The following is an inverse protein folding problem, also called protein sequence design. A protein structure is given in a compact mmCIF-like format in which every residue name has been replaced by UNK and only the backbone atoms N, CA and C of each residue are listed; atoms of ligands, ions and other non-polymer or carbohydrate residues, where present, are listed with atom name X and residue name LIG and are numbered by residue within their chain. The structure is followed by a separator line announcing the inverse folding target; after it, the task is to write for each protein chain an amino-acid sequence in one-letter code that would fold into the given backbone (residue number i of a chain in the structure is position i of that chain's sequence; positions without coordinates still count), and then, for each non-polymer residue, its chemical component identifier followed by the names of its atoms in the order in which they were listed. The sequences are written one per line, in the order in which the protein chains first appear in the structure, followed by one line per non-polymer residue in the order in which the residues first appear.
data_IF_554193672302
#
_entry.id   IF_554193672302
#
_cell.length_a   1.000
_cell.length_b   1.000
_cell.length_c   1.000
_cell.angle_alpha   90.00
_cell.angle_beta   90.00
_cell.angle_gamma   90.00
#
_symmetry.space_group_name_H-M   'P 1'
#
loop_
_entity.id
_entity.type
_entity.pdbx_description
1 polymer ?
#
# COMPACT_ATOMS: atom_id res chain seq x y z
N UNK A 1 -8.31 1.13 5.32
CA UNK A 1 -8.63 2.61 5.85
C UNK A 1 -8.35 2.97 7.35
N UNK A 2 -9.01 1.98 7.90
CA UNK A 2 -9.15 2.37 9.23
C UNK A 2 -7.84 3.17 10.47
N UNK A 3 -6.89 2.80 9.96
CA UNK A 3 -6.16 3.31 10.37
C UNK A 3 -5.42 4.81 9.78
N UNK A 4 -5.88 5.28 8.87
CA UNK A 4 -6.16 6.59 8.05
C UNK A 4 -6.52 7.22 8.89
N UNK A 5 -8.27 6.37 8.99
CA UNK A 5 -9.79 7.84 9.96
C UNK A 5 -8.81 7.71 11.14
N UNK A 6 -8.37 6.69 12.12
CA UNK A 6 -8.25 6.57 13.32
C UNK A 6 -7.16 7.39 13.70
N UNK A 7 -5.74 7.97 12.65
CA UNK A 7 -4.81 9.01 12.99
C UNK A 7 -5.09 9.81 12.70
N UNK A 8 -6.04 10.39 11.82
CA UNK A 8 -6.60 11.63 11.85
C UNK A 8 -7.73 12.19 13.11
N UNK A 9 -8.90 10.85 13.23
CA UNK A 9 -9.22 11.39 14.80
C UNK A 9 -8.58 11.66 15.97
N UNK A 10 -7.76 11.07 15.97
CA UNK A 10 -6.70 11.20 17.15
C UNK A 10 -6.02 12.48 16.91
N UNK A 11 -5.73 12.79 15.73
CA UNK A 11 -5.19 14.37 15.80
C UNK A 11 -5.53 15.48 15.74
N UNK A 12 -6.59 15.17 15.72
CA UNK A 12 -7.79 16.59 15.22
C UNK A 12 -8.91 16.64 16.53
N UNK A 13 -9.51 15.17 17.00
CA UNK A 13 -10.00 15.19 17.90
C UNK A 13 -11.58 15.32 18.16
N UNK A 14 -12.05 16.29 17.10
CA UNK A 14 -13.35 15.70 16.71
C UNK A 14 -13.69 15.53 15.53
N UNK A 15 -14.88 14.37 15.85
CA UNK A 15 -15.53 13.98 14.38
C UNK A 15 -15.43 14.01 13.11
N UNK A 16 -16.39 15.45 13.24
CA UNK A 16 -16.97 16.30 12.12
C UNK A 16 -15.55 17.16 11.06
N UNK A 17 -14.69 17.32 11.74
CA UNK A 17 -13.40 18.15 11.51
C UNK A 17 -12.61 17.29 11.06
N UNK A 18 -12.43 15.46 11.36
CA UNK A 18 -11.54 14.47 10.71
C UNK A 18 -12.24 14.02 9.49
N UNK A 19 -13.99 14.23 9.64
CA UNK A 19 -14.30 13.55 8.06
C UNK A 19 -14.14 14.63 7.25
N UNK A 20 -14.12 15.77 7.49
CA UNK A 20 -13.55 16.83 6.29
C UNK A 20 -11.69 16.55 6.28
N UNK A 21 -11.22 16.40 6.88
CA UNK A 21 -9.82 16.27 6.47
C UNK A 21 -9.95 15.25 6.14
N UNK A 22 -10.06 13.86 6.27
CA UNK A 22 -10.17 12.49 5.72
C UNK A 22 -10.85 12.55 4.34
N UNK A 23 -11.69 13.58 4.11
CA UNK A 23 -12.10 13.49 2.76
C UNK A 23 -11.50 14.47 1.85
N UNK A 24 -10.69 15.50 2.50
CA UNK A 24 -9.53 16.50 1.97
C UNK A 24 -8.19 15.65 1.09
N UNK A 25 -7.98 14.55 2.49
CA UNK A 25 -6.79 13.50 2.01
C UNK A 25 -7.29 12.88 0.52
N UNK A 26 -8.45 12.49 0.49
CA UNK A 26 -8.54 11.95 -0.88
C UNK A 26 -8.79 12.69 -2.12
N UNK A 27 -9.58 13.30 -1.99
CA UNK A 27 -9.89 14.25 -3.08
C UNK A 27 -9.01 15.32 -3.73
N UNK A 28 -7.67 15.78 -2.78
CA UNK A 28 -7.09 16.78 -2.74
C UNK A 28 -5.24 16.42 -3.52
N UNK A 29 -5.39 15.38 -2.05
CA UNK A 29 -3.59 15.27 -1.42
C UNK A 29 -3.44 13.85 -2.23
N UNK A 30 -3.98 12.61 -2.22
CA UNK A 30 -3.58 11.42 -3.20
C UNK A 30 -4.47 11.64 -4.34
N UNK A 31 -3.96 10.61 -5.12
CA UNK A 31 -4.76 10.29 -6.33
C UNK A 31 -5.88 10.17 -6.88
N UNK A 32 -6.74 10.73 -7.67
CA UNK A 32 -8.37 10.03 -7.80
C UNK A 32 -8.29 8.80 -7.95
N UNK A 33 -9.67 7.93 -7.32
CA UNK A 33 -9.62 6.68 -6.95
C UNK A 33 -8.46 5.67 -6.45
N UNK A 34 -7.78 6.37 -5.55
CA UNK A 34 -6.56 5.80 -4.87
C UNK A 34 -7.02 4.11 -4.15
N UNK A 35 -8.15 4.22 -3.51
CA UNK A 35 -8.61 3.15 -2.78
C UNK A 35 -9.41 2.59 -3.49
N UNK A 36 -9.91 2.64 -4.66
CA UNK A 36 -11.49 2.24 -5.16
C UNK A 36 -10.65 0.59 -5.73
N UNK A 37 -9.57 1.12 -7.26
CA UNK A 37 -9.76 -0.33 -7.47
C UNK A 37 -7.73 -1.01 -7.44
N UNK A 38 -7.42 0.08 -6.31
CA UNK A 38 -6.22 0.23 -6.07
C UNK A 38 -5.14 0.05 -7.17
N UNK A 39 -5.10 0.54 -8.19
CA UNK A 39 -4.71 0.91 -9.61
C UNK A 39 -3.45 1.57 -8.70
N UNK A 40 -3.79 3.11 -8.57
CA UNK A 40 -2.87 4.22 -8.29
C UNK A 40 -2.03 3.25 -7.08
N UNK A 41 -2.46 2.99 -6.22
CA UNK A 41 -1.56 2.65 -4.86
C UNK A 41 -0.43 1.68 -5.94
N UNK A 42 -0.71 0.23 -6.92
CA UNK A 42 0.36 -0.20 -7.45
C UNK A 42 0.86 0.58 -8.78
N UNK A 43 0.28 1.43 -9.09
CA UNK A 43 1.01 2.42 -9.78
C UNK A 43 2.42 3.07 -8.84
N UNK A 44 1.95 3.54 -7.86
CA UNK A 44 3.15 4.46 -6.90
C UNK A 44 3.91 3.65 -5.98
N UNK A 45 3.33 2.49 -5.90
CA UNK A 45 4.53 0.83 -5.46
C UNK A 45 5.58 0.79 -6.85
N UNK A 46 5.18 0.57 -8.14
CA UNK A 46 6.17 0.42 -9.60
C UNK A 46 6.96 1.89 -9.21
N UNK A 47 6.94 2.92 -9.08
CA UNK A 47 6.84 4.29 -9.17
C UNK A 47 8.23 4.23 -7.94
N UNK A 48 7.67 3.74 -6.86
CA UNK A 48 8.75 3.61 -5.21
C UNK A 48 10.03 2.50 -5.59
N UNK A 49 10.05 1.44 -6.61
CA UNK A 49 10.57 0.37 -6.77
C UNK A 49 11.65 1.01 -7.83
N UNK A 50 11.02 1.98 -8.93
CA UNK A 50 12.12 2.06 -9.42
C UNK A 50 12.73 3.18 -8.98
N UNK A 51 12.44 3.76 -8.23
CA UNK A 51 13.38 4.82 -7.43
C UNK A 51 14.11 3.97 -6.73
N UNK A 52 13.64 3.18 -6.12
CA UNK A 52 15.10 2.47 -5.42
C UNK A 52 15.50 1.64 -6.22
N UNK A 53 15.69 1.19 -7.01
CA UNK A 53 16.37 -0.03 -8.12
C UNK A 53 17.27 1.37 -8.37
N UNK A 54 16.87 2.23 -9.17
CA UNK A 54 18.20 3.74 -9.37
C UNK A 54 18.79 4.32 -8.35
N UNK A 55 18.29 4.54 -6.76
CA UNK A 55 18.82 5.47 -6.09
C UNK A 55 19.75 4.33 -5.18
N UNK A 56 19.09 3.35 -4.47
CA UNK A 56 20.07 2.34 -4.11
C UNK A 56 20.20 0.64 -4.52
N UNK A 57 20.92 0.85 -5.83
CA UNK A 57 20.60 -0.32 -6.55
C UNK A 57 21.70 -1.53 -5.78
N UNK A 58 22.23 -0.89 -4.68
CA UNK A 58 23.03 -2.51 -4.39
C UNK A 58 22.34 -3.31 -3.27
N UNK A 59 21.22 -2.12 -2.48
CA UNK A 59 20.21 -3.13 -1.83
C UNK A 59 19.23 -3.66 -2.57
N UNK A 60 18.96 -2.48 -3.83
CA UNK A 60 17.53 -3.37 -4.43
C UNK A 60 18.01 -4.88 -5.31
N UNK A 61 19.45 -5.06 -5.54
CA UNK A 61 19.90 -6.40 -5.73
C UNK A 61 19.75 -7.08 -4.72
N UNK A 62 20.52 -6.79 -3.92
CA UNK A 62 20.74 -7.72 -2.57
C UNK A 62 19.44 -8.15 -2.05
N UNK A 63 18.33 -7.44 -1.99
CA UNK A 63 17.03 -7.76 -2.03
C UNK A 63 16.07 -9.23 -2.73
N UNK A 64 16.72 -8.48 -4.27
CA UNK A 64 16.16 -9.56 -5.29
C UNK A 64 16.96 -10.93 -5.30
N UNK A 65 18.06 -10.78 -4.99
CA UNK A 65 19.20 -11.98 -4.93
C UNK A 65 18.48 -13.22 -3.74
N UNK A 66 17.80 -12.45 -2.54
CA UNK A 66 17.52 -13.45 -1.72
C UNK A 66 16.19 -13.86 -1.94
N UNK A 67 15.38 -13.36 -2.98
CA UNK A 67 13.60 -13.32 -3.31
C UNK A 67 13.27 -12.83 -2.58
N UNK A 68 13.37 -11.78 -1.87
CA UNK A 68 12.61 -10.68 -1.26
C UNK A 68 12.13 -9.53 -2.44
N UNK A 69 10.61 -10.20 -2.91
CA UNK A 69 10.23 -8.76 -3.30
C UNK A 69 9.77 -7.74 -2.44
N UNK A 70 10.20 -6.73 -2.89
CA UNK A 70 10.28 -5.05 -2.29
C UNK A 70 8.52 -4.67 -2.37
N UNK A 71 7.85 -5.40 -3.75
CA UNK A 71 6.49 -5.18 -3.53
C UNK A 71 5.39 -5.52 -2.25
N UNK A 72 5.92 -6.41 -1.57
CA UNK A 72 5.36 -6.99 -0.52
C UNK A 72 5.32 -6.10 0.58
N UNK A 73 6.29 -5.34 0.88
CA UNK A 73 6.46 -4.43 1.99
C UNK A 73 6.06 -2.94 1.61
N UNK A 74 6.10 -2.48 0.83
CA UNK A 74 5.50 -1.18 -0.23
C UNK A 74 4.29 -1.51 -0.11
N UNK A 75 3.69 -2.08 -0.59
CA UNK A 75 2.15 -2.10 -0.46
C UNK A 75 1.67 -1.75 0.96
N UNK A 76 2.04 -2.24 1.45
CA UNK A 76 1.59 -1.98 2.95
C UNK A 76 1.92 -0.72 3.51
N UNK A 77 3.13 -0.28 3.59
CA UNK A 77 3.36 0.83 3.47
C UNK A 77 2.88 2.13 2.57
N UNK A 78 2.26 2.06 1.37
CA UNK A 78 1.69 2.73 0.92
C UNK A 78 -0.05 2.72 0.95
N UNK A 79 -0.62 1.58 1.40
CA UNK A 79 -1.86 1.43 1.66
C UNK A 79 -2.42 1.84 2.76
N UNK A 80 -0.84 2.31 3.97
CA UNK A 80 -1.16 3.10 5.21
C UNK A 80 -0.62 4.48 5.38
N UNK A 81 -0.15 4.66 4.27
CA UNK A 81 0.23 5.92 3.98
C UNK A 81 1.13 5.94 5.51
N UNK A 82 2.12 5.06 5.74
CA UNK A 82 3.01 4.94 7.16
C UNK A 82 2.14 5.21 8.42
N UNK A 83 0.92 4.97 8.75
CA UNK A 83 0.41 5.31 9.81
C UNK A 83 0.33 3.77 10.62
N UNK A 84 0.49 2.96 9.71
CA UNK A 84 0.67 1.42 11.19
C UNK A 84 2.04 0.82 11.09
N UNK A 85 3.15 1.88 10.41
CA UNK A 85 4.66 1.03 10.02
C UNK A 85 5.36 2.03 11.02
N UNK A 86 4.97 3.00 11.55
CA UNK A 86 6.21 4.31 12.36
C UNK A 86 5.75 4.22 13.66
N UNK A 87 6.43 4.44 14.74
CA UNK A 87 5.82 5.03 15.84
C UNK A 87 4.63 6.24 15.62
N UNK A 88 3.99 6.45 16.64
CA UNK A 88 3.16 7.93 16.63
C UNK A 88 3.41 9.03 16.20
N UNK A 89 4.07 9.90 16.92
CA UNK A 89 4.89 11.11 17.09
C UNK A 89 5.81 10.84 15.39
N UNK A 90 6.14 10.06 14.99
CA UNK A 90 7.20 10.17 13.71
C UNK A 90 6.05 9.89 12.88
N UNK A 91 4.88 8.95 12.71
CA UNK A 91 3.84 9.14 11.54
C UNK A 91 3.30 9.97 11.57
N UNK A 92 2.65 10.87 12.60
CA UNK A 92 2.07 12.42 12.62
C UNK A 92 2.76 13.46 11.92
N UNK A 93 4.52 13.33 12.78
CA UNK A 93 5.11 14.31 11.46
C UNK A 93 5.23 13.81 10.29
N UNK A 94 5.07 12.60 9.32
CA UNK A 94 5.07 12.52 7.94
C UNK A 94 4.12 12.96 7.50
N UNK A 95 2.69 12.72 8.38
CA UNK A 95 1.62 13.63 7.87
C UNK A 95 1.77 15.12 7.78
N UNK A 96 2.08 15.74 8.40
CA UNK A 96 2.01 17.19 8.42
C UNK A 96 2.98 17.41 7.34
N UNK A 97 3.64 16.90 6.59
CA UNK A 97 4.66 17.00 5.10
C UNK A 97 3.56 16.38 4.00
N UNK A 98 2.94 15.44 4.24
CA UNK A 98 1.86 14.60 3.38
C UNK A 98 0.76 15.68 3.42
N UNK A 99 0.46 16.50 4.45
CA UNK A 99 -0.93 17.86 3.92
C UNK A 99 -0.12 19.21 3.38
N UNK A 100 1.62 19.21 3.68
CA UNK A 100 1.93 20.32 3.41
C UNK A 100 2.24 20.18 1.68
N UNK A 101 3.04 18.79 1.51
CA UNK A 101 3.65 18.68 0.28
C UNK A 101 2.81 17.48 -0.78
N UNK A 102 2.03 16.93 -0.27
CA UNK A 102 1.26 16.29 -0.95
C UNK A 102 1.87 14.61 -1.17
N UNK A 103 1.75 13.99 -1.52
CA UNK A 103 1.93 12.47 -1.91
C UNK A 103 3.33 12.18 -1.70
N UNK A 104 4.15 13.01 -2.42
CA UNK A 104 5.29 12.78 -2.61
C UNK A 104 6.47 12.44 -1.12
N UNK A 105 5.74 13.54 0.12
CA UNK A 105 5.76 13.06 1.47
C UNK A 105 6.11 12.04 1.35
N UNK A 106 5.60 10.90 0.98
CA UNK A 106 5.31 9.14 1.85
C UNK A 106 6.49 8.65 0.87
N UNK A 107 7.14 9.08 -0.21
CA UNK A 107 8.00 8.44 -1.49
C UNK A 107 9.62 9.05 -0.26
N UNK A 108 9.08 10.04 -0.22
CA UNK A 108 10.58 10.31 0.46
C UNK A 108 10.88 10.05 1.92
N UNK A 109 9.97 10.33 2.85
CA UNK A 109 9.75 9.26 3.95
C UNK A 109 10.31 7.53 4.08
N UNK A 110 9.51 7.22 2.98
CA UNK A 110 10.04 5.77 2.49
C UNK A 110 11.40 5.51 1.83
N UNK A 111 11.81 6.30 1.41
CA UNK A 111 13.80 6.53 0.63
C UNK A 111 14.14 6.77 2.10
N UNK A 112 13.87 7.64 3.24
CA UNK A 112 14.53 7.91 4.06
C UNK A 112 14.47 6.65 5.24
N UNK A 113 13.56 5.99 5.55
CA UNK A 113 13.53 4.46 5.92
C UNK A 113 14.41 3.65 5.89
N UNK A 114 14.23 3.36 4.17
CA UNK A 114 15.70 2.27 3.87
C UNK A 114 16.71 2.78 3.78
N UNK A 115 17.05 4.37 4.09
CA UNK A 115 18.41 4.71 3.93
C UNK A 115 18.50 4.26 5.38
N UNK A 116 17.67 4.14 6.65
CA UNK A 116 18.08 4.20 7.59
C UNK A 116 18.54 2.67 8.13
N UNK A 117 17.61 1.88 7.13
CA UNK A 117 17.79 0.70 7.89
C UNK A 117 18.41 -0.28 6.54
N UNK A 118 19.52 0.39 5.56
CA UNK A 118 20.60 -0.27 4.74
C UNK A 118 21.61 -1.01 5.18
N UNK A 119 21.90 -0.69 5.96
CA UNK A 119 23.01 -0.92 6.55
C UNK A 119 22.71 -2.91 6.86
N UNK A 120 22.11 -2.43 8.11
CA UNK A 120 21.15 -3.85 8.35
C UNK A 120 20.61 -4.94 7.69
N UNK A 121 20.33 -4.38 6.35
CA UNK A 121 19.53 -5.11 5.45
C UNK A 121 20.89 -5.72 4.93
N UNK A 122 21.65 -5.07 4.67
CA UNK A 122 23.02 -5.42 3.39
C UNK A 122 23.73 -6.59 4.16
N UNK A 123 23.94 -6.82 5.55
CA UNK A 123 24.15 -7.35 6.84
C UNK A 123 23.73 -8.59 6.52
N UNK A 124 22.00 -9.16 6.44
CA UNK A 124 21.68 -10.30 6.26
C UNK A 124 21.56 -11.03 5.35
N UNK A 125 21.74 -12.33 4.95
CA UNK A 125 21.69 -12.84 4.28
C UNK A 125 20.13 -14.04 3.93
N UNK A 126 18.96 -13.58 4.69
CA UNK A 126 18.18 -14.84 5.12
C UNK A 126 16.92 -13.80 4.96
N UNK A 127 16.50 -14.67 4.05
CA UNK A 127 15.10 -13.72 3.54
C UNK A 127 14.09 -13.56 4.94
N UNK A 128 13.80 -14.25 5.95
CA UNK A 128 12.93 -14.31 7.18
C UNK A 128 13.69 -12.88 7.70
N UNK A 129 14.81 -12.88 8.49
CA UNK A 129 15.42 -11.85 8.90
C UNK A 129 15.23 -10.21 8.19
N UNK A 130 15.31 -10.04 6.74
CA UNK A 130 15.53 -8.81 6.13
C UNK A 130 13.98 -8.46 5.85
N UNK A 131 12.80 -9.60 6.40
CA UNK A 131 11.20 -9.14 5.91
C UNK A 131 11.03 -8.90 7.18
N UNK A 132 11.20 -9.07 8.23
CA UNK A 132 11.53 -8.91 10.09
C UNK A 132 12.23 -7.17 10.04
N UNK A 133 13.09 -7.46 9.51
CA UNK A 133 13.98 -5.63 9.68
C UNK A 133 13.11 -5.09 9.17
N UNK A 134 12.89 -4.84 7.79
CA UNK A 134 11.47 -4.44 6.97
C UNK A 134 9.75 -3.93 7.41
N UNK A 135 9.43 -4.77 8.16
CA UNK A 135 8.22 -4.76 8.52
C UNK A 135 8.24 -3.94 10.26
N UNK A 136 9.13 -4.47 10.77
CA UNK A 136 9.23 -4.19 12.43
C UNK A 136 9.87 -3.63 12.77
N UNK A 137 11.29 -3.40 12.38
CA UNK A 137 12.55 -2.65 12.89
C UNK A 137 12.40 -0.75 12.76
N UNK A 138 11.70 -0.29 11.16
CA UNK A 138 11.13 0.97 11.35
C UNK A 138 10.15 1.58 12.78
N UNK A 139 9.93 0.48 13.15
CA UNK A 139 8.88 0.84 14.64
C UNK A 139 9.74 1.17 15.82
N UNK A 140 10.87 0.21 15.97
CA UNK A 140 11.64 -0.24 17.14
C UNK A 140 12.95 1.51 16.80
N UNK A 141 13.62 1.28 15.64
CA UNK A 141 14.40 2.24 15.69
C UNK A 141 13.96 3.54 15.46
N UNK A 142 12.88 4.06 14.93
CA UNK A 142 12.76 5.51 14.28
C UNK A 142 11.93 5.57 15.35
N UNK A 143 12.93 6.50 16.41
CA UNK A 143 12.21 7.01 17.81
C UNK A 143 11.85 8.65 18.26
N UNK A 144 12.82 8.97 16.52
CA UNK A 144 12.57 10.97 16.57
C UNK A 144 11.87 10.92 15.06
N UNK A 145 11.33 11.98 15.15
CA UNK A 145 10.64 12.56 13.76
C UNK A 145 12.07 13.13 13.10
N UNK A 146 13.20 13.93 13.99
CA UNK A 146 13.85 14.61 13.34
C UNK A 146 15.20 13.65 12.46
N UNK A 147 15.01 12.93 13.07
CA UNK A 147 16.11 11.33 12.62
C UNK A 147 15.67 10.98 11.46
N UNK A 148 14.08 11.12 11.53
CA UNK A 148 13.72 10.37 9.95
C UNK A 148 13.82 11.80 8.88
N UNK A 149 13.15 12.33 9.34
CA UNK A 149 13.45 14.37 8.69
C UNK A 149 14.68 14.53 8.15
N UNK A 150 15.68 14.15 8.84
CA UNK A 150 17.46 14.16 8.34
C UNK A 150 17.44 13.28 6.98
N UNK A 151 16.79 11.99 7.25
CA UNK A 151 16.96 11.10 6.08
C UNK A 151 16.20 11.82 4.93
N UNK A 152 14.80 12.19 4.82
CA UNK A 152 13.97 12.73 3.84
C UNK A 152 14.70 13.84 3.57
N UNK A 153 15.24 14.74 3.62
CA UNK A 153 15.49 16.31 3.23
C UNK A 153 16.35 15.41 1.94
N UNK A 154 17.56 14.32 2.38
CA UNK A 154 18.76 13.57 1.26
C UNK A 154 17.55 13.28 0.18
N UNK A 155 16.25 13.39 0.18
CA UNK A 155 15.27 12.78 -1.31
C UNK A 155 14.28 14.37 -2.07
N UNK A 156 14.70 15.33 -1.44
CA UNK A 156 13.94 16.53 -1.39
C UNK A 156 14.07 16.59 -3.13
N UNK A 157 14.82 16.68 -3.72
CA UNK A 157 15.10 16.87 -5.15
C UNK A 157 14.01 15.58 -6.02
N UNK A 158 13.32 14.73 -5.20
CA UNK A 158 12.05 13.94 -6.06
C UNK A 158 11.25 14.84 -5.64
N UNK A 159 10.47 15.64 -6.76
CA UNK A 159 9.01 16.81 -6.47
C UNK A 159 7.91 16.06 -6.95
N UNK A 160 6.73 16.62 -6.72
CA UNK A 160 5.76 15.92 -6.77
C UNK A 160 5.03 15.65 -8.10
N UNK A 161 5.89 17.04 -9.25
CA UNK A 161 5.20 17.37 -10.41
C UNK A 161 6.51 15.72 -10.92
N UNK A 162 7.08 15.64 -10.22
CA UNK A 162 7.90 14.15 -11.04
C UNK A 162 7.10 12.77 -10.88
N UNK A 163 6.52 12.61 -9.42
CA UNK A 163 5.58 11.83 -9.54
C UNK A 163 4.27 11.88 -10.49
N UNK A 164 3.58 12.71 -10.43
CA UNK A 164 2.75 13.16 -10.94
C UNK A 164 3.05 12.42 -12.68
N UNK A 165 4.53 12.68 -13.13
CA UNK A 165 4.29 12.20 -14.86
C UNK A 165 4.95 10.92 -14.66
N UNK A 166 4.97 9.92 -13.85
CA UNK A 166 5.78 8.80 -13.84
C UNK A 166 4.72 7.89 -13.19
N UNK A 167 3.58 8.88 -12.61
CA UNK A 167 2.03 8.13 -12.44
C UNK A 167 1.44 7.85 -14.01
N UNK A 168 1.14 9.29 -14.60
CA UNK A 168 0.80 9.50 -16.07
C UNK A 168 1.28 7.87 -16.92
N UNK A 169 2.82 7.41 -16.90
CA UNK A 169 3.80 6.99 -17.96
C UNK A 169 3.51 5.20 -17.04
N UNK A 170 2.89 5.20 -15.92
CA UNK A 170 2.41 3.53 -15.26
C UNK A 170 1.65 3.30 -15.14
N UNK A 171 0.75 4.23 -15.06
CA UNK A 171 -0.71 4.11 -15.05
C UNK A 171 -1.03 2.87 -16.45
N UNK A 172 -0.88 2.83 -17.43
CA UNK A 172 -1.59 1.93 -18.36
C UNK A 172 -1.17 1.17 -18.82
N UNK A 173 0.16 0.54 -17.70
CA UNK A 173 1.19 -0.60 -17.72
C UNK A 173 0.38 -1.67 -17.06
N UNK A 174 0.24 -0.62 -15.46
CA UNK A 174 -0.86 -1.48 -14.88
C UNK A 174 -1.99 -1.88 -15.16
N UNK A 175 -2.77 -1.22 -15.34
CA UNK A 175 -4.34 -1.10 -16.13
C UNK A 175 -4.44 -2.59 -17.04
N UNK A 176 -3.34 -2.86 -18.11
CA UNK A 176 -3.23 -4.00 -18.31
C UNK A 176 -2.62 -4.89 -17.68
N UNK A 177 -1.62 -4.64 -17.04
CA UNK A 177 -1.62 -6.10 -15.87
C UNK A 177 -2.60 -6.51 -15.60
N UNK A 178 -3.33 -5.62 -15.02
CA UNK A 178 -4.98 -5.98 -13.70
C UNK A 178 -5.84 -6.62 -14.81
N UNK A 179 -6.03 -6.39 -16.14
CA UNK A 179 -7.14 -7.00 -17.13
C UNK A 179 -6.15 -8.09 -17.26
N UNK A 180 -5.69 -8.45 -17.58
CA UNK A 180 -4.60 -10.22 -18.18
C UNK A 180 -5.02 -10.74 -17.12
N UNK A 181 -4.70 -10.31 -15.92
CA UNK A 181 -5.02 -11.47 -14.52
C UNK A 181 -6.36 -11.27 -14.17
N UNK A 182 -7.58 -10.58 -14.65
CA UNK A 182 -8.69 -10.77 -14.89
C UNK A 182 -9.17 -11.62 -15.88
N UNK A 183 -8.96 -11.63 -17.00
CA UNK A 183 -9.18 -12.23 -17.83
C UNK A 183 -8.68 -14.00 -17.79
N UNK A 184 -7.02 -13.91 -16.74
CA UNK A 184 -6.85 -15.47 -16.82
C UNK A 184 -7.64 -16.31 -15.86
N UNK A 185 -8.37 -15.49 -15.01
CA UNK A 185 -9.04 -15.83 -13.34
C UNK A 185 -10.57 -16.15 -13.83
N UNK A 186 -10.76 -15.35 -14.86
CA UNK A 186 -12.35 -15.84 -15.62
C UNK A 186 -12.36 -17.08 -16.09
N UNK A 187 -11.62 -18.24 -16.39
CA UNK A 187 -11.53 -19.12 -16.76
C UNK A 187 -10.90 -20.38 -16.29
N UNK A 188 -10.24 -20.12 -15.26
CA UNK A 188 -9.46 -20.58 -14.05
C UNK A 188 -10.11 -21.21 -12.92
N UNK A 189 -10.43 -22.80 -13.07
CA UNK A 189 -10.63 -23.84 -11.94
C UNK A 189 -9.14 -23.22 -10.89
N UNK A 190 -10.28 -23.21 -9.23
CA UNK A 190 -8.93 -23.27 -8.24
C UNK A 190 -7.86 -24.11 -7.95
N UNK A 191 -7.05 -23.76 -8.21
CA UNK A 191 -5.68 -24.95 -8.24
C UNK A 191 -4.99 -25.58 -6.49
N UNK A 192 -5.08 -26.99 -6.92
CA UNK A 192 -4.87 -27.72 -5.90
C UNK A 192 -3.69 -27.48 -4.94
N UNK A 193 -2.85 -27.37 -3.43
CA UNK A 193 -2.26 -26.92 -2.70
C UNK A 193 -1.21 -27.95 -2.71
N UNK A 194 -0.36 -28.68 -3.77
CA UNK A 194 0.54 -28.86 -3.72
C UNK A 194 1.73 -28.26 -4.85
N UNK A 195 1.43 -27.90 -5.53
CA UNK A 195 1.79 -27.01 -6.77
C UNK A 195 3.16 -25.86 -6.38
N UNK A 196 4.59 -26.47 -6.33
CA UNK A 196 5.32 -25.33 -5.73
C UNK A 196 6.00 -24.43 -7.15
N UNK A 197 5.39 -24.45 -8.13
CA UNK A 197 4.82 -23.56 -9.31
C UNK A 197 4.32 -21.87 -8.85
N UNK A 198 3.66 -22.08 -7.71
CA UNK A 198 3.16 -20.87 -7.74
C UNK A 198 4.12 -19.95 -6.91
N UNK A 199 5.23 -20.26 -6.42
CA UNK A 199 5.80 -19.24 -6.20
C UNK A 199 6.89 -18.66 -6.78
N UNK A 200 6.67 -19.09 -8.24
CA UNK A 200 7.09 -18.58 -9.44
C UNK A 200 6.58 -18.07 -10.18
N UNK A 201 5.20 -18.04 -9.96
CA UNK A 201 3.81 -17.40 -11.29
C UNK A 201 3.10 -16.48 -10.50
N UNK A 202 3.39 -16.42 -9.16
CA UNK A 202 2.34 -15.45 -8.35
C UNK A 202 3.22 -14.16 -7.74
N UNK A 203 3.43 -13.67 -9.09
CA UNK A 203 3.77 -11.87 -8.55
C UNK A 203 2.28 -11.63 -7.31
N UNK A 204 2.98 -11.00 -6.32
CA UNK A 204 2.06 -10.87 -5.16
C UNK A 204 0.20 -10.44 -5.17
N UNK A 205 0.20 -9.38 -6.61
CA UNK A 205 -1.48 -9.50 -6.96
C UNK A 205 -2.21 -10.76 -6.77
N UNK A 206 -1.87 -12.05 -6.82
CA UNK A 206 -2.75 -13.37 -6.32
C UNK A 206 -3.29 -13.06 -5.44
N UNK A 207 -2.35 -13.04 -4.16
CA UNK A 207 -3.16 -13.09 -2.87
C UNK A 207 -4.18 -12.04 -2.37
N UNK A 208 -3.75 -10.48 -2.89
CA UNK A 208 -4.69 -9.37 -2.61
C UNK A 208 -5.55 -9.29 -3.36
N UNK A 209 -5.93 -9.79 -5.12
CA UNK A 209 -6.86 -10.00 -5.98
C UNK A 209 -7.68 -11.16 -5.71
N UNK A 210 -7.40 -12.13 -4.81
CA UNK A 210 -8.36 -13.19 -4.25
C UNK A 210 -8.91 -12.69 -3.11
N UNK A 211 -8.39 -11.92 -2.51
CA UNK A 211 -8.91 -11.32 -1.00
C UNK A 211 -9.84 -10.54 -1.64
N UNK A 212 -9.78 -9.54 -2.92
CA UNK A 212 -10.58 -8.48 -3.21
C UNK A 212 -11.63 -9.19 -3.86
N UNK A 213 -11.68 -10.49 -4.27
CA UNK A 213 -12.71 -11.37 -5.25
C UNK A 213 -13.58 -12.14 -4.41
N UNK A 214 -12.54 -12.42 -3.26
CA UNK A 214 -13.35 -13.24 -2.23
C UNK A 214 -14.51 -12.08 -1.24
N UNK A 215 -14.14 -10.98 -1.48
CA UNK A 215 -14.58 -9.93 -0.40
C UNK A 215 -15.81 -9.31 -1.65
N UNK A 216 -15.63 -9.34 -2.52
CA UNK A 216 -17.02 -9.05 -3.53
C UNK A 216 -17.98 -10.00 -3.72
N UNK A 217 -17.65 -11.31 -4.11
CA UNK A 217 -18.46 -12.02 -3.60
C UNK A 217 -19.36 -12.54 -2.39
N UNK A 218 -18.35 -12.25 -1.47
CA UNK A 218 -19.10 -12.27 0.00
C UNK A 218 -20.00 -11.28 0.24
N UNK A 219 -19.82 -10.01 -0.23
CA UNK A 219 -20.77 -8.92 -0.59
C UNK A 219 -21.74 -9.09 -1.40
N UNK A 220 -21.62 -9.83 -2.74
CA UNK A 220 -22.99 -10.03 -3.53
C UNK A 220 -23.88 -11.34 -2.87
N UNK A 221 -23.22 -12.39 -2.34
CA UNK A 221 -24.04 -13.02 -1.55
C UNK A 221 -24.48 -12.99 -0.06
N UNK A 222 -24.12 -11.83 0.28
CA UNK A 222 -25.13 -11.01 1.28
C UNK A 222 -25.62 -10.02 0.77
N UNK A 223 -26.30 -9.07 -0.27
CA UNK A 223 -27.29 -8.87 -0.79
C UNK A 223 -28.03 -9.69 -1.39
N UNK A 224 -27.63 -10.58 -2.23
CA UNK A 224 -28.45 -11.67 -2.82
C UNK A 224 -29.34 -12.48 -1.93
N UNK A 225 -28.88 -12.82 -0.47
CA UNK A 225 -29.80 -13.53 0.71
C UNK A 225 -30.23 -11.92 1.40
N UNK A 226 -30.19 -10.81 1.42
CA UNK A 226 -31.14 -10.03 2.22
C UNK A 226 -32.03 -9.71 0.99
N UNK A 227 -31.86 -9.40 -0.04
CA UNK A 227 -32.93 -9.45 -0.87
C UNK A 227 -33.99 -10.67 -1.17
N UNK A 228 -33.68 -11.49 -0.83
CA UNK A 228 -34.75 -13.20 -0.56
C UNK A 228 -35.00 -12.88 0.72
N UNK A 229 -34.84 -12.67 1.80
CA UNK A 229 -34.91 -12.84 3.23
C UNK A 229 -36.10 -11.40 2.96
N UNK A 230 -35.92 -10.18 2.40
CA UNK A 230 -36.92 -9.00 2.28
C UNK A 230 -38.29 -9.39 1.40
N UNK A 231 -37.62 -10.40 0.13
CA UNK A 231 -39.22 -10.97 -0.27
C UNK A 231 -39.88 -12.45 0.61
N UNK A 232 -39.05 -13.12 1.22
CA UNK A 232 -39.99 -14.03 2.03
C UNK A 232 -40.71 -13.08 2.88
N UNK A 233 -39.69 -12.14 3.60
CA UNK A 233 -40.70 -11.47 4.68
C UNK A 233 -42.07 -10.75 4.24
N UNK A 234 -42.03 -10.44 2.52
CA UNK A 234 -43.08 -9.74 1.94
C UNK A 234 -44.38 -10.61 1.62
N UNK A 235 -44.18 -11.82 1.26
CA UNK A 235 -44.64 -13.02 1.28
C UNK A 235 -45.51 -13.36 1.86
N UNK A 236 -45.24 -13.32 3.54
CA UNK A 236 -45.54 -13.56 5.18
C UNK A 236 -46.91 -12.74 5.59
N UNK A 237 -46.43 -11.35 4.86
CA UNK A 237 -47.32 -10.63 5.12
C UNK A 237 -48.75 -10.36 4.68
N UNK A 238 -48.85 -10.64 3.17
CA UNK A 238 -49.83 -10.94 2.31
C UNK A 238 -50.89 -12.16 2.48
N UNK A 239 -50.85 -12.85 3.52
CA UNK A 239 -51.86 -13.98 3.89
C UNK A 239 -52.25 -13.16 5.37
#
# INVERSE_FOLDING_TARGET
MNYLAAMIVRVIGDEEESFWVFTNLFETILPIDYFCLMTEILVDQKILIQILQKKKTKLFKHLQNIGLDFAIISFQWLVCLLSANLIKEVAETIWDFLFLEGSVAIFRAIMGILTMLEDDLLQQDDFSELYQILDSKPKEMINSPEELISNMVKFRYIKQKSIDRSREKYRPLILEEQRSVWSDNSSADLPHPSDSSLFKRVKLLNKFFLLSKAMRNSREEALVNANDASITLKDKIKC
#
